data_IF_146831734565
#
_entry.id   IF_146831734565
#
_cell.length_a   1.000
_cell.length_b   1.000
_cell.length_c   1.000
_cell.angle_alpha   90.00
_cell.angle_beta   90.00
_cell.angle_gamma   90.00
#
_symmetry.space_group_name_H-M   'P 1'
#
loop_
_entity.id
_entity.type
_entity.pdbx_description
1 polymer ?
#
# COMPACT_ATOMS: atom_id res chain seq x y z
N UNK A 1 26.55 2.55 -5.87
CA UNK A 1 26.70 3.57 -4.35
C UNK A 1 25.35 4.34 -4.37
N UNK A 2 24.65 3.78 -3.54
CA UNK A 2 23.67 4.73 -2.77
C UNK A 2 23.58 5.99 -3.27
N UNK A 3 23.07 6.96 -3.73
CA UNK A 3 22.92 8.57 -4.14
C UNK A 3 22.89 9.12 -2.52
N UNK A 4 23.10 8.77 -1.25
CA UNK A 4 22.69 9.14 -0.13
C UNK A 4 23.85 9.01 1.14
N UNK A 5 24.44 9.27 1.22
CA UNK A 5 25.58 8.99 1.87
C UNK A 5 25.40 9.84 3.32
N UNK A 6 25.20 10.75 3.41
CA UNK A 6 24.46 12.11 4.11
C UNK A 6 23.42 11.64 5.11
N UNK A 7 22.58 10.56 4.93
CA UNK A 7 21.38 10.00 5.58
C UNK A 7 22.03 8.96 6.57
N UNK A 8 21.10 9.72 7.81
CA UNK A 8 21.16 8.83 8.81
C UNK A 8 19.64 8.36 9.31
N UNK A 9 19.49 7.81 10.69
CA UNK A 9 18.02 7.48 11.19
C UNK A 9 17.33 8.48 11.23
N UNK A 10 17.54 9.40 12.15
CA UNK A 10 17.02 10.61 12.32
C UNK A 10 16.18 11.35 10.95
N UNK A 11 17.66 11.64 9.73
CA UNK A 11 16.96 12.01 8.68
C UNK A 11 15.97 11.14 7.52
N UNK A 12 15.65 10.30 8.16
CA UNK A 12 15.01 9.31 7.68
C UNK A 12 13.74 9.11 8.42
N UNK A 13 13.60 8.80 9.74
CA UNK A 13 12.52 9.15 10.00
C UNK A 13 11.88 10.68 10.18
N UNK A 14 12.57 11.62 10.00
CA UNK A 14 11.80 13.34 9.22
C UNK A 14 11.48 13.42 8.25
N UNK A 15 12.28 12.81 7.29
CA UNK A 15 11.37 12.37 5.60
C UNK A 15 10.02 11.27 5.58
N UNK A 16 9.82 10.44 6.13
CA UNK A 16 8.68 9.60 6.60
C UNK A 16 7.49 10.71 7.35
N UNK A 17 8.06 11.37 8.53
CA UNK A 17 7.08 12.45 9.05
C UNK A 17 6.03 13.87 8.14
N UNK A 18 7.14 14.24 7.17
CA UNK A 18 7.46 15.27 6.57
C UNK A 18 6.00 14.76 5.35
N UNK A 19 6.37 13.96 5.13
CA UNK A 19 5.56 13.23 4.14
C UNK A 19 4.18 13.26 4.04
N UNK A 20 4.11 12.40 5.51
CA UNK A 20 2.60 11.60 5.86
C UNK A 20 1.89 13.03 6.70
N UNK A 21 2.74 14.24 7.02
CA UNK A 21 2.29 15.57 6.97
C UNK A 21 2.01 16.42 5.81
N UNK A 22 2.97 15.90 4.75
CA UNK A 22 2.35 16.43 3.59
C UNK A 22 0.52 16.06 2.84
N UNK A 23 1.08 14.93 3.08
CA UNK A 23 -0.38 14.08 2.51
C UNK A 23 -1.81 14.91 3.20
N UNK A 24 -1.68 14.55 4.75
CA UNK A 24 -2.07 15.01 5.60
C UNK A 24 -2.92 16.33 5.57
N UNK A 25 -1.92 17.27 5.68
CA UNK A 25 -2.59 18.89 4.88
C UNK A 25 -2.99 19.16 3.98
N UNK A 26 -2.98 18.54 2.57
CA UNK A 26 -3.37 18.17 1.41
C UNK A 26 -4.56 17.51 1.05
N UNK A 27 -5.09 16.87 2.70
CA UNK A 27 -6.02 15.46 2.70
C UNK A 27 -6.25 14.49 1.70
N UNK A 28 -5.30 14.37 1.10
CA UNK A 28 -4.91 12.96 0.21
C UNK A 28 -5.14 11.81 1.17
N UNK A 29 -6.33 11.01 0.81
CA UNK A 29 -6.59 9.73 1.63
C UNK A 29 -6.55 8.44 1.20
N UNK A 30 -6.35 8.69 -0.44
CA UNK A 30 -6.06 7.56 -1.24
C UNK A 30 -5.17 7.21 -1.41
N UNK A 31 -3.83 7.61 -0.75
CA UNK A 31 -2.64 6.95 -0.66
C UNK A 31 -2.16 6.33 0.17
N UNK A 32 -1.09 5.55 -0.06
CA UNK A 32 -0.49 4.64 1.02
C UNK A 32 1.32 5.12 0.55
N UNK A 33 2.09 4.99 2.32
CA UNK A 33 3.24 4.70 2.22
C UNK A 33 4.34 3.74 2.32
N UNK A 34 5.24 3.84 1.23
CA UNK A 34 6.13 2.72 1.34
C UNK A 34 7.28 3.11 1.40
N UNK A 35 7.59 2.89 2.96
CA UNK A 35 8.90 3.35 3.76
C UNK A 35 10.48 2.41 3.06
N UNK A 36 10.51 1.12 2.24
CA UNK A 36 11.59 0.88 2.92
C UNK A 36 11.64 0.00 0.90
N UNK A 37 11.59 0.66 -0.29
CA UNK A 37 11.31 -0.38 -1.52
C UNK A 37 12.45 -1.47 -1.47
N UNK A 38 11.92 -2.44 -1.75
CA UNK A 38 12.78 -3.86 -1.74
C UNK A 38 14.10 -3.92 -0.84
N UNK A 39 13.84 -3.33 0.70
CA UNK A 39 14.90 -3.34 1.77
C UNK A 39 16.04 -2.24 1.55
N UNK A 40 16.03 -1.15 0.38
CA UNK A 40 16.84 0.19 0.55
C UNK A 40 17.13 0.64 1.71
N UNK A 41 16.28 0.91 2.07
CA UNK A 41 16.56 1.43 3.73
C UNK A 41 16.91 0.13 5.00
N UNK A 42 16.03 -0.55 5.14
CA UNK A 42 16.20 -1.95 6.03
C UNK A 42 17.68 -2.34 5.60
N UNK A 43 17.74 -3.10 4.22
CA UNK A 43 18.99 -4.44 4.57
C UNK A 43 20.18 -2.92 3.45
N UNK A 44 19.80 -1.99 3.01
CA UNK A 44 21.27 -1.35 1.85
C UNK A 44 21.97 -0.41 3.45
N UNK A 45 20.81 0.24 4.03
CA UNK A 45 21.33 1.73 4.87
C UNK A 45 21.39 1.40 6.42
N UNK A 46 20.90 -0.07 7.12
CA UNK A 46 20.30 -0.64 8.09
C UNK A 46 19.21 0.23 8.85
N UNK A 47 18.45 1.24 8.50
CA UNK A 47 17.70 1.81 8.70
C UNK A 47 16.57 1.19 9.60
N UNK A 48 16.32 1.18 11.13
CA UNK A 48 15.20 0.78 11.11
C UNK A 48 13.73 1.22 10.87
N UNK A 49 12.98 0.15 10.09
CA UNK A 49 12.11 0.88 9.73
C UNK A 49 10.80 0.52 10.56
N UNK A 50 10.87 -0.13 12.04
CA UNK A 50 10.15 0.15 12.96
C UNK A 50 9.84 1.44 13.06
N UNK A 51 10.87 2.30 13.43
CA UNK A 51 11.18 3.97 14.03
C UNK A 51 10.78 4.32 12.88
N UNK A 52 10.87 4.44 11.64
CA UNK A 52 10.39 5.34 10.11
C UNK A 52 8.37 4.84 10.36
N UNK A 53 8.52 3.78 10.67
CA UNK A 53 6.35 3.65 10.41
C UNK A 53 6.55 4.55 11.62
N UNK A 54 6.63 5.09 13.05
CA UNK A 54 6.29 5.32 13.93
C UNK A 54 6.15 7.06 14.20
N UNK A 55 7.42 7.00 13.04
CA UNK A 55 7.87 8.81 12.80
C UNK A 55 6.39 9.02 11.92
N UNK A 56 6.30 8.56 10.94
CA UNK A 56 4.84 8.79 10.29
C UNK A 56 3.36 8.55 11.16
N UNK A 57 3.26 7.62 11.93
CA UNK A 57 2.22 7.21 12.88
C UNK A 57 1.72 7.89 13.79
N UNK A 58 3.08 9.21 14.24
CA UNK A 58 2.88 10.28 15.08
C UNK A 58 2.31 11.56 14.19
N UNK A 59 2.28 11.53 13.20
CA UNK A 59 1.78 12.83 12.60
C UNK A 59 0.40 12.65 12.01
N UNK A 60 0.45 11.01 11.63
CA UNK A 60 -1.33 10.76 11.48
C UNK A 60 -1.17 9.50 11.34
N UNK A 61 -1.68 8.86 12.25
CA UNK A 61 -2.38 7.74 12.63
C UNK A 61 -2.97 6.60 11.95
N UNK A 62 -3.74 7.85 11.04
CA UNK A 62 -4.73 7.08 9.82
C UNK A 62 -3.84 7.12 8.71
N UNK A 63 -2.92 7.59 8.28
CA UNK A 63 -1.99 7.42 7.11
C UNK A 63 -1.85 5.82 6.90
N UNK A 64 -1.56 5.16 5.91
CA UNK A 64 -1.57 4.00 5.32
C UNK A 64 0.28 3.58 5.39
N UNK A 65 0.71 2.94 6.33
CA UNK A 65 1.99 2.98 5.80
C UNK A 65 2.43 1.02 5.43
N UNK A 66 3.16 1.56 4.53
CA UNK A 66 3.65 -0.06 4.02
C UNK A 66 5.00 -0.52 4.28
N UNK A 67 5.34 -1.91 4.82
CA UNK A 67 6.88 -2.39 4.10
C UNK A 67 7.39 -3.20 2.91
N UNK A 68 8.32 -3.00 2.00
CA UNK A 68 8.71 -3.41 1.04
C UNK A 68 10.09 -4.66 1.24
N UNK A 69 9.97 -4.58 2.34
CA UNK A 69 11.33 -5.77 2.08
C UNK A 69 11.48 -7.17 2.29
N UNK A 70 12.23 -8.31 2.35
CA UNK A 70 12.40 -9.70 2.06
C UNK A 70 12.36 -9.72 3.79
N UNK A 71 11.02 -10.16 4.51
CA UNK A 71 10.95 -10.17 6.50
C UNK A 71 9.65 -9.97 6.48
N UNK A 72 9.76 -10.21 7.94
CA UNK A 72 8.42 -9.89 8.52
C UNK A 72 8.04 -8.45 8.82
N UNK A 73 7.35 -7.68 8.29
CA UNK A 73 6.97 -6.16 8.35
C UNK A 73 6.84 -6.10 9.97
N UNK A 74 7.16 -4.66 10.67
CA UNK A 74 7.13 -4.30 11.52
C UNK A 74 5.70 -4.60 12.45
N UNK A 75 5.20 -4.97 13.54
CA UNK A 75 4.16 -4.58 13.94
C UNK A 75 3.44 -3.57 13.20
N UNK A 76 3.74 -2.07 13.75
CA UNK A 76 3.17 -1.26 13.50
C UNK A 76 2.86 -0.56 12.19
N UNK A 77 3.34 -1.53 11.26
CA UNK A 77 2.95 -1.68 9.54
C UNK A 77 1.36 -1.86 9.56
N UNK A 78 1.15 -0.80 8.76
CA UNK A 78 -0.33 -1.50 8.25
C UNK A 78 -0.75 -2.47 7.56
N UNK A 79 0.46 -2.58 6.26
CA UNK A 79 0.47 -4.04 5.43
C UNK A 79 1.85 -4.32 5.16
N UNK A 80 2.12 -5.21 4.01
CA UNK A 80 3.24 -5.49 3.61
C UNK A 80 2.72 -5.60 2.26
N UNK A 81 3.73 -5.19 1.53
CA UNK A 81 3.75 -5.20 -0.47
C UNK A 81 4.73 -5.77 -0.37
N UNK A 82 4.97 -6.27 -1.75
CA UNK A 82 5.77 -6.91 -2.88
C UNK A 82 6.77 -7.69 -2.12
N UNK A 83 8.26 -7.39 -1.65
CA UNK A 83 8.62 -8.27 -1.23
C UNK A 83 8.20 -8.80 0.28
N UNK A 84 7.62 -8.17 1.13
CA UNK A 84 6.68 -7.93 2.47
C UNK A 84 6.55 -9.96 2.77
N UNK A 85 7.08 -10.29 3.67
CA UNK A 85 6.05 -11.49 4.44
C UNK A 85 4.75 -11.59 4.54
N UNK A 86 3.62 -11.96 3.99
CA UNK A 86 2.45 -11.82 4.75
C UNK A 86 2.19 -12.26 5.82
N UNK A 87 1.82 -11.16 6.91
CA UNK A 87 1.81 -11.01 7.96
C UNK A 87 0.31 -11.52 8.32
N UNK A 88 -0.03 -12.65 9.10
CA UNK A 88 -1.18 -12.79 9.83
C UNK A 88 -2.20 -11.76 10.35
N UNK A 89 -3.25 -11.89 9.88
CA UNK A 89 -3.99 -10.63 9.78
C UNK A 89 -3.84 -8.84 9.86
N UNK A 90 -2.80 -8.84 8.74
CA UNK A 90 -3.00 -7.66 7.87
C UNK A 90 -2.91 -7.65 6.51
N UNK A 91 -3.49 -6.86 6.03
CA UNK A 91 -3.39 -7.01 4.55
C UNK A 91 -2.22 -7.60 3.78
N UNK A 92 -2.14 -7.34 1.91
CA UNK A 92 -1.24 -7.74 1.66
C UNK A 92 -1.20 -7.10 -0.10
N UNK A 93 -0.68 -6.20 -0.63
CA UNK A 93 -0.44 -5.71 -2.35
C UNK A 93 0.44 -6.42 -2.57
N UNK A 94 0.74 -6.77 -3.54
CA UNK A 94 1.61 -7.45 -4.78
C UNK A 94 1.91 -5.82 -5.56
N UNK A 95 2.80 -4.77 -5.08
CA UNK A 95 2.80 -3.95 -5.64
C UNK A 95 3.58 -3.58 -6.49
N UNK A 96 4.05 -4.48 -6.85
CA UNK A 96 5.65 -4.55 -7.83
C UNK A 96 5.16 -5.27 -9.05
N UNK A 97 3.56 -5.88 -9.01
CA UNK A 97 3.40 -7.10 -10.16
C UNK A 97 3.53 -7.04 -11.49
N UNK A 98 4.39 -8.27 -12.29
CA UNK A 98 4.68 -8.15 -13.64
C UNK A 98 4.27 -9.32 -14.10
N UNK A 99 4.56 -10.23 -15.52
CA UNK A 99 3.56 -11.02 -15.82
C UNK A 99 4.94 -11.75 -15.52
N UNK A 100 4.59 -13.11 -15.23
CA UNK A 100 5.80 -13.88 -15.00
C UNK A 100 6.49 -15.09 -15.69
N UNK A 101 5.42 -14.72 -17.26
CA UNK A 101 5.87 -15.17 -18.11
C UNK A 101 6.59 -14.61 -19.45
N UNK A 102 7.24 -13.49 -18.87
CA UNK A 102 7.96 -12.42 -19.68
C UNK A 102 9.51 -13.11 -19.58
N UNK A 103 10.32 -13.10 -21.09
CA UNK A 103 11.51 -13.85 -20.98
C UNK A 103 12.15 -13.20 -20.62
N UNK A 104 12.88 -13.99 -19.72
CA UNK A 104 14.07 -13.51 -18.55
C UNK A 104 13.20 -12.57 -17.78
N UNK A 105 11.99 -12.08 -17.49
CA UNK A 105 11.70 -11.52 -16.56
C UNK A 105 11.00 -10.03 -16.92
N UNK A 106 9.74 -9.58 -16.67
CA UNK A 106 9.46 -8.31 -17.33
C UNK A 106 10.34 -6.42 -17.02
N UNK A 107 11.23 -6.88 -15.85
CA UNK A 107 11.67 -6.03 -15.67
C UNK A 107 13.45 -6.23 -15.64
N UNK A 108 13.68 -7.71 -16.49
CA UNK A 108 14.68 -7.99 -16.85
C UNK A 108 15.28 -8.01 -18.19
N UNK A 109 15.36 -9.57 -18.65
CA UNK A 109 16.29 -9.26 -20.18
C UNK A 109 15.04 -9.02 -21.33
N UNK A 110 13.61 -8.81 -20.67
CA UNK A 110 12.87 -8.45 -21.78
C UNK A 110 12.61 -7.30 -21.81
N UNK A 111 13.09 -6.44 -21.06
CA UNK A 111 13.18 -4.37 -21.01
C UNK A 111 14.66 -3.57 -20.85
N UNK A 112 15.22 -4.48 -20.21
CA UNK A 112 17.01 -4.33 -20.31
C UNK A 112 18.01 -4.83 -21.16
N UNK A 113 18.89 -3.58 -21.63
CA UNK A 113 20.18 -4.60 -22.27
C UNK A 113 21.06 -3.64 -21.63
N UNK A 114 22.12 -3.89 -21.23
CA UNK A 114 23.54 -3.89 -20.95
C UNK A 114 23.77 -2.16 -21.32
N UNK A 115 24.36 -1.23 -20.76
CA UNK A 115 24.66 0.63 -21.66
C UNK A 115 23.76 0.89 -21.91
N UNK A 116 21.76 1.13 -21.57
CA UNK A 116 21.19 1.75 -21.54
C UNK A 116 20.28 1.56 -20.27
N UNK A 117 19.90 3.40 -19.86
CA UNK A 117 19.05 3.39 -19.00
C UNK A 117 17.49 3.10 -18.73
N UNK A 118 17.17 3.45 -19.92
CA UNK A 118 15.69 3.31 -20.05
C UNK A 118 15.48 2.12 -20.33
N UNK A 119 14.09 1.84 -20.94
CA UNK A 119 13.83 0.82 -21.27
C UNK A 119 13.77 0.25 -22.82
N UNK A 120 13.69 -1.39 -23.13
CA UNK A 120 13.84 -1.40 -24.17
C UNK A 120 12.07 -1.83 -25.31
N UNK A 121 11.52 -2.28 -24.13
CA UNK A 121 10.24 -2.64 -24.03
C UNK A 121 8.76 -1.49 -23.44
N UNK A 122 8.85 -0.10 -23.78
CA UNK A 122 8.45 0.67 -22.92
C UNK A 122 6.81 0.02 -23.02
N UNK A 123 5.91 -0.43 -21.67
CA UNK A 123 4.49 -0.04 -22.13
C UNK A 123 4.41 -1.50 -23.15
N UNK A 124 5.22 -2.27 -23.60
CA UNK A 124 4.76 -3.91 -24.47
C UNK A 124 4.35 -4.75 -23.71
N UNK A 125 3.36 -5.85 -24.64
CA UNK A 125 2.98 -6.38 -23.66
C UNK A 125 2.13 -7.69 -24.87
N UNK A 126 2.83 -8.89 -24.46
CA UNK A 126 2.07 -9.47 -25.51
C UNK A 126 0.66 -9.85 -25.15
N UNK A 127 0.07 -10.83 -25.63
CA UNK A 127 -1.11 -11.71 -25.35
C UNK A 127 -1.23 -12.25 -23.92
N UNK A 128 -0.17 -13.09 -24.55
CA UNK A 128 0.15 -14.57 -23.57
C UNK A 128 0.35 -13.48 -22.26
N UNK A 129 1.08 -12.28 -22.01
CA UNK A 129 2.23 -12.06 -20.64
C UNK A 129 0.48 -10.81 -20.43
N UNK A 130 -0.46 -10.21 -21.00
CA UNK A 130 -1.55 -9.41 -20.26
C UNK A 130 -2.43 -10.69 -19.91
N UNK A 131 -2.52 -12.41 -20.13
CA UNK A 131 -3.58 -12.99 -19.70
C UNK A 131 -2.80 -13.79 -18.27
N UNK A 132 -1.60 -13.82 -18.34
CA UNK A 132 -1.05 -13.84 -17.46
C UNK A 132 -1.23 -12.85 -16.11
N UNK A 133 -0.93 -11.36 -16.34
CA UNK A 133 -0.93 -10.51 -15.71
C UNK A 133 -2.70 -10.70 -15.58
N UNK A 134 -3.63 -10.38 -15.74
CA UNK A 134 -4.86 -10.83 -15.70
C UNK A 134 -5.19 -11.72 -14.54
N UNK A 135 -4.71 -12.83 -14.70
CA UNK A 135 -4.82 -13.92 -14.11
C UNK A 135 -4.35 -13.85 -12.53
N UNK A 136 -2.97 -13.34 -12.42
CA UNK A 136 -2.75 -12.89 -11.39
C UNK A 136 -3.43 -11.69 -10.52
N UNK A 137 -3.67 -10.89 -11.36
CA UNK A 137 -4.60 -10.13 -10.67
C UNK A 137 -6.17 -10.58 -10.47
N UNK A 138 -6.91 -11.53 -10.56
CA UNK A 138 -8.08 -12.27 -10.13
C UNK A 138 -7.75 -12.97 -9.23
N UNK A 139 -6.35 -13.70 -8.90
CA UNK A 139 -5.93 -14.32 -8.13
C UNK A 139 -6.02 -13.55 -6.23
N UNK A 140 -4.83 -12.76 -6.34
CA UNK A 140 -5.10 -11.75 -5.48
C UNK A 140 -6.19 -11.04 -5.25
N UNK A 141 -7.06 -10.60 -6.11
CA UNK A 141 -8.09 -9.63 -5.85
C UNK A 141 -9.15 -11.24 -4.75
N UNK A 142 -9.57 -12.11 -5.46
CA UNK A 142 -10.24 -13.30 -4.61
C UNK A 142 -9.71 -13.63 -3.73
N UNK A 143 -8.41 -13.66 -3.18
CA UNK A 143 -7.46 -14.27 -2.01
C UNK A 143 -7.89 -13.09 -1.16
N UNK A 144 -8.83 -11.48 -0.85
CA UNK A 144 -8.71 -10.45 -0.45
C UNK A 144 -7.58 -9.60 -0.75
N UNK A 145 -6.38 -9.60 -1.77
CA UNK A 145 -5.36 -8.88 -1.62
C UNK A 145 -5.55 -7.96 -2.92
N UNK A 146 -4.60 -7.01 -2.47
CA UNK A 146 -4.15 -5.82 -2.87
C UNK A 146 -3.36 -6.17 -4.44
N UNK A 147 -3.40 -5.58 -5.56
CA UNK A 147 -2.57 -5.90 -6.67
C UNK A 147 -2.35 -4.73 -7.61
N UNK A 148 -1.25 -4.39 -7.93
CA UNK A 148 -0.62 -3.21 -8.71
C UNK A 148 0.63 -3.89 -10.30
N UNK A 149 -0.06 -3.53 -11.16
CA UNK A 149 0.88 -3.55 -12.20
C UNK A 149 2.07 -2.88 -12.23
N UNK A 150 3.34 -3.04 -12.05
CA UNK A 150 4.52 -2.67 -12.31
C UNK A 150 4.84 -2.26 -13.83
N UNK A 151 4.82 -1.21 -14.33
CA UNK A 151 4.49 -1.33 -15.99
C UNK A 151 5.63 -0.60 -16.21
N UNK A 152 7.06 -0.67 -16.96
CA UNK A 152 7.62 0.14 -17.52
C UNK A 152 7.37 1.60 -18.35
N UNK A 153 6.07 1.83 -19.15
CA UNK A 153 5.43 2.70 -19.09
C UNK A 153 4.93 4.05 -18.18
N UNK A 154 4.50 3.67 -17.22
CA UNK A 154 4.36 4.57 -15.67
C UNK A 154 6.16 5.10 -15.41
N UNK A 155 6.75 4.54 -15.64
CA UNK A 155 8.45 4.38 -14.96
C UNK A 155 9.37 4.59 -16.09
N UNK A 156 9.30 5.09 -17.18
CA UNK A 156 10.06 5.31 -18.42
C UNK A 156 10.34 6.80 -18.27
N UNK A 157 11.67 7.31 -18.49
CA UNK A 157 12.53 8.46 -18.18
C UNK A 157 11.98 9.10 -19.56
N UNK A 158 12.76 10.45 -19.42
CA UNK A 158 13.07 11.11 -20.97
C UNK A 158 14.30 10.35 -21.50
N UNK A 159 14.42 10.91 -22.85
CA UNK A 159 13.26 11.24 -23.80
C UNK A 159 11.41 10.50 -23.69
N UNK A 160 11.41 9.30 -23.74
CA UNK A 160 10.39 8.40 -23.61
C UNK A 160 9.09 8.88 -22.43
N UNK A 161 9.39 9.23 -21.81
CA UNK A 161 8.45 9.28 -20.93
C UNK A 161 9.08 10.73 -20.08
N UNK A 162 8.75 11.08 -18.79
CA UNK A 162 7.42 10.29 -17.79
C UNK A 162 6.16 10.34 -18.78
N UNK A 163 5.66 9.27 -19.11
CA UNK A 163 4.32 8.90 -19.42
C UNK A 163 3.04 9.26 -18.23
N UNK A 164 2.56 9.80 -18.33
CA UNK A 164 1.45 10.56 -17.20
C UNK A 164 -0.13 9.80 -17.67
N UNK A 165 -0.09 9.47 -18.82
CA UNK A 165 -1.19 8.70 -19.46
C UNK A 165 -1.25 7.24 -19.54
N UNK A 166 -2.17 6.82 -19.03
CA UNK A 166 -2.48 5.02 -19.32
C UNK A 166 -1.39 4.26 -20.96
N UNK A 167 -1.79 5.13 -21.52
CA UNK A 167 -1.09 4.65 -23.37
C UNK A 167 -2.31 3.76 -23.68
N UNK A 168 -1.72 2.66 -24.25
CA UNK A 168 -2.71 2.10 -24.88
C UNK A 168 -2.67 0.57 -24.93
N UNK A 169 -2.98 -0.35 -26.17
CA UNK A 169 -3.28 -2.02 -25.63
C UNK A 169 -2.00 -2.74 -25.29
N UNK A 170 -1.23 -2.34 -24.79
CA UNK A 170 0.10 -2.74 -24.75
C UNK A 170 1.17 -3.20 -25.62
N UNK A 171 0.43 -3.21 -27.12
CA UNK A 171 1.65 -3.65 -28.49
C UNK A 171 2.34 -2.50 -28.60
N UNK A 172 2.91 -2.90 -29.66
CA UNK A 172 4.34 -1.94 -30.62
C UNK A 172 3.72 -0.71 -30.99
N UNK A 173 2.39 -0.82 -31.52
CA UNK A 173 1.66 0.49 -32.03
C UNK A 173 1.34 1.31 -31.03
N UNK A 174 0.19 0.74 -29.59
CA UNK A 174 -0.49 0.99 -28.83
C UNK A 174 0.40 0.66 -27.34
N UNK A 175 1.56 1.29 -27.22
CA UNK A 175 2.28 0.75 -25.79
C UNK A 175 1.58 1.52 -24.59
N UNK A 176 1.64 0.75 -23.56
CA UNK A 176 0.96 1.07 -21.95
C UNK A 176 -0.01 0.36 -21.96
N UNK A 177 -0.91 0.58 -20.28
CA UNK A 177 -1.72 -0.22 -19.35
C UNK A 177 -2.69 0.29 -19.81
N UNK A 178 -3.40 0.70 -20.58
CA UNK A 178 -5.19 1.38 -20.94
C UNK A 178 -5.86 -0.49 -20.43
N UNK A 179 -5.12 -1.26 -20.84
CA UNK A 179 -5.88 -2.67 -21.17
C UNK A 179 -6.04 -3.45 -19.93
N UNK A 180 -5.06 -2.72 -19.03
CA UNK A 180 -4.90 -3.66 -17.61
C UNK A 180 -5.97 -2.93 -16.50
N UNK A 181 -6.09 -1.59 -16.93
CA UNK A 181 -7.24 -0.42 -16.08
C UNK A 181 -8.77 -0.63 -16.81
N UNK A 182 -8.68 -0.86 -17.85
CA UNK A 182 -10.12 -1.22 -18.71
C UNK A 182 -10.40 -2.34 -17.72
N UNK A 183 -9.69 -3.65 -17.83
CA UNK A 183 -9.63 -4.73 -17.32
C UNK A 183 -10.51 -4.77 -15.42
N UNK A 184 -9.60 -3.74 -14.68
CA UNK A 184 -9.93 -3.88 -13.81
C UNK A 184 -11.11 -3.05 -13.48
N UNK A 185 -11.52 -1.86 -14.55
CA UNK A 185 -12.69 -1.36 -14.38
C UNK A 185 -14.11 -2.42 -14.69
N UNK A 186 -13.69 -2.94 -15.68
CA UNK A 186 -14.87 -4.05 -15.98
C UNK A 186 -14.85 -4.80 -14.93
N UNK A 187 -14.33 -5.05 -13.84
CA UNK A 187 -13.84 -6.60 -13.35
C UNK A 187 -14.59 -5.96 -11.62
N UNK A 188 -13.90 -4.90 -11.02
CA UNK A 188 -14.30 -3.79 -9.81
C UNK A 188 -15.68 -3.07 -10.18
N UNK A 189 -15.57 -2.66 -10.90
CA UNK A 189 -16.84 -1.49 -11.34
C UNK A 189 -16.40 0.26 -11.15
N UNK A 190 -17.17 1.04 -10.62
CA UNK A 190 -16.62 1.99 -10.67
C UNK A 190 -16.24 1.77 -8.72
N UNK A 191 -15.23 2.49 -8.42
CA UNK A 191 -14.92 2.98 -6.67
C UNK A 191 -15.82 3.70 -6.32
N UNK A 192 -16.92 3.23 -5.30
CA UNK A 192 -17.51 3.35 -4.49
C UNK A 192 -16.45 3.91 -3.46
N UNK A 193 -15.82 5.20 -2.61
CA UNK A 193 -15.67 5.26 -1.58
C UNK A 193 -16.80 4.73 -0.37
N UNK A 194 -15.83 4.08 0.23
CA UNK A 194 -16.82 4.08 1.74
C UNK A 194 -16.78 5.44 2.26
N UNK A 195 -18.51 5.32 2.00
CA UNK A 195 -19.04 7.08 2.86
C UNK A 195 -18.37 7.55 4.04
N UNK A 196 -17.41 8.49 3.77
CA UNK A 196 -16.18 8.47 5.24
C UNK A 196 -17.50 9.01 5.58
N UNK A 197 -17.37 7.70 7.54
CA UNK A 197 -18.12 7.62 8.16
C UNK A 197 -18.36 9.33 8.40
N UNK A 198 -19.72 10.04 8.82
CA UNK A 198 -19.95 11.24 9.29
C UNK A 198 -20.06 10.58 10.35
N UNK A 199 -19.73 10.76 11.39
CA UNK A 199 -19.61 10.47 12.80
C UNK A 199 -20.64 11.43 13.45
N UNK A 200 -21.36 11.55 12.61
CA UNK A 200 -23.00 12.68 12.92
C UNK A 200 -23.92 12.29 12.71
N UNK A 201 -24.35 10.76 13.16
CA UNK A 201 -25.96 10.85 12.94
C UNK A 201 -26.04 9.26 14.04
N UNK A 202 -26.87 9.99 14.74
CA UNK A 202 -28.16 8.94 16.14
C UNK A 202 -28.86 8.49 14.56
N UNK A 203 -28.67 7.36 14.42
CA UNK A 203 -29.95 6.75 13.55
C UNK A 203 -30.58 5.78 14.70
N UNK A 204 -31.68 5.90 15.08
CA UNK A 204 -32.51 4.73 15.83
C UNK A 204 -32.46 3.60 14.89
N UNK A 205 -32.08 2.40 15.55
CA UNK A 205 -32.35 0.76 15.28
C UNK A 205 -32.14 0.07 14.16
N UNK A 206 -31.31 0.36 13.67
CA UNK A 206 -30.54 -0.26 12.47
C UNK A 206 -29.24 -0.52 12.52
N UNK A 207 -28.54 -1.30 13.10
CA UNK A 207 -27.32 -2.19 12.71
C UNK A 207 -26.79 -2.01 11.19
N UNK A 208 -25.08 -0.62 11.37
CA UNK A 208 -24.81 -0.60 10.23
C UNK A 208 -23.88 -1.42 9.60
N UNK A 209 -24.20 -2.33 8.54
CA UNK A 209 -23.03 -3.23 8.17
C UNK A 209 -22.00 -2.37 7.67
N UNK A 210 -20.57 -2.95 8.57
CA UNK A 210 -19.53 -3.16 8.56
C UNK A 210 -18.55 -3.19 7.59
N UNK A 211 -17.76 -2.47 6.61
CA UNK A 211 -16.72 -3.31 6.01
C UNK A 211 -15.76 -3.83 7.10
N UNK A 212 -14.85 -5.00 6.08
CA UNK A 212 -13.53 -5.36 6.40
C UNK A 212 -12.59 -4.33 7.48
N UNK A 213 -12.52 -2.89 6.13
CA UNK A 213 -11.60 -1.81 6.63
C UNK A 213 -12.18 -0.72 7.49
N UNK A 214 -13.48 -1.17 7.95
CA UNK A 214 -13.72 0.52 8.62
C UNK A 214 -13.86 0.21 10.26
N UNK A 215 -13.07 1.05 11.33
CA UNK A 215 -12.75 0.83 12.54
C UNK A 215 -13.85 1.85 13.02
N UNK A 216 -14.37 1.29 13.85
CA UNK A 216 -14.89 1.90 14.97
C UNK A 216 -14.10 2.77 15.71
N UNK A 217 -13.84 3.76 16.49
CA UNK A 217 -13.38 4.16 17.33
C UNK A 217 -14.56 5.10 18.33
N UNK A 218 -14.14 5.07 19.95
CA UNK A 218 -15.20 5.64 20.53
C UNK A 218 -14.53 5.94 21.61
N UNK A 219 -14.53 7.34 22.29
CA UNK A 219 -13.42 8.11 23.32
C UNK A 219 -13.94 7.47 24.83
N UNK A 220 -13.82 6.85 25.15
CA UNK A 220 -14.27 6.48 26.86
C UNK A 220 -13.60 7.47 27.78
N UNK A 221 -14.07 8.39 27.88
CA UNK A 221 -13.05 9.49 28.95
C UNK A 221 -13.70 8.54 30.55
N UNK A 222 -12.02 8.45 31.30
CA UNK A 222 -12.54 8.34 32.91
C UNK A 222 -12.07 9.69 33.12
N UNK A 223 -13.06 10.22 34.40
CA UNK A 223 -13.20 11.29 34.59
C UNK A 223 -11.98 11.52 36.15
N UNK A 224 -11.82 10.11 36.50
CA UNK A 224 -10.87 10.06 37.73
C UNK A 224 -9.56 11.04 37.39
N UNK A 225 -9.01 11.48 38.60
CA UNK A 225 -7.32 11.84 38.16
C UNK A 225 -6.60 10.60 38.62
N UNK A 226 -5.54 10.06 38.56
CA UNK A 226 -4.51 8.68 38.57
C UNK A 226 -3.32 9.38 39.02
N UNK A 227 -2.71 9.40 39.31
CA UNK A 227 -0.86 9.71 39.32
C UNK A 227 0.28 9.35 38.41
N UNK A 228 -0.52 8.01 37.70
CA UNK A 228 0.15 7.21 36.66
C UNK A 228 -1.21 6.95 35.68
N UNK A 229 -1.91 7.37 34.66
CA UNK A 229 -3.03 6.60 33.80
C UNK A 229 -2.48 5.85 33.13
N UNK A 230 -0.76 5.61 32.82
CA UNK A 230 -0.34 4.28 31.95
C UNK A 230 -0.11 2.79 32.71
N UNK A 231 -0.25 3.15 34.29
CA UNK A 231 -0.22 1.98 35.04
C UNK A 231 -1.37 1.86 36.22
N UNK A 232 -2.11 2.79 36.27
CA UNK A 232 -3.14 2.95 37.38
C UNK A 232 -4.43 2.40 36.52
N UNK A 233 -4.84 2.52 35.22
CA UNK A 233 -5.74 2.33 34.57
C UNK A 233 -5.84 0.97 33.81
N UNK A 234 -6.78 -0.14 33.74
CA UNK A 234 -6.74 -1.42 32.87
C UNK A 234 -8.11 -1.06 32.14
N UNK A 235 -7.99 -0.88 30.72
CA UNK A 235 -9.39 -1.05 29.98
C UNK A 235 -9.71 -2.14 29.67
N UNK A 236 -10.51 -3.13 29.79
CA UNK A 236 -11.11 -4.01 29.70
C UNK A 236 -12.52 -4.01 28.91
N UNK A 237 -12.28 -3.56 27.45
CA UNK A 237 -13.80 -3.79 26.34
C UNK A 237 -14.33 -4.78 26.10
N UNK A 238 -15.44 -5.05 25.99
CA UNK A 238 -16.19 -6.01 26.04
C UNK A 238 -17.15 -6.17 25.03
N UNK A 239 -16.88 -6.51 23.63
CA UNK A 239 -18.07 -6.52 22.19
C UNK A 239 -18.89 -7.89 21.92
N UNK A 240 -19.74 -7.13 22.22
CA UNK A 240 -21.15 -7.98 21.80
C UNK A 240 -21.17 -8.26 20.75
N UNK A 241 -21.18 -9.34 19.48
CA UNK A 241 -21.61 -9.53 18.15
C UNK A 241 -23.12 -9.44 17.91
N UNK A 242 -23.59 -9.04 17.28
CA UNK A 242 -25.09 -9.33 16.34
C UNK A 242 -25.17 -10.42 16.62
N UNK A 243 -24.76 -11.93 17.16
CA UNK A 243 -25.13 -13.14 17.34
C UNK A 243 -25.12 -13.09 18.81
N UNK A 244 -25.43 -12.43 19.50
CA UNK A 244 -25.12 -12.61 20.83
C UNK A 244 -23.83 -12.75 21.49
N UNK A 245 -22.84 -13.52 20.69
CA UNK A 245 -21.43 -14.03 21.10
C UNK A 245 -20.26 -12.44 22.10
N UNK A 246 -19.47 -12.53 22.48
CA UNK A 246 -18.66 -11.68 22.71
C UNK A 246 -17.25 -12.08 23.13
N UNK A 247 -16.49 -10.74 22.37
CA UNK A 247 -15.18 -10.54 22.29
C UNK A 247 -14.64 -10.28 23.81
N UNK A 248 -13.58 -10.04 24.60
CA UNK A 248 -13.08 -9.04 25.39
C UNK A 248 -11.83 -8.74 24.60
N UNK A 249 -11.33 -7.71 24.80
CA UNK A 249 -10.25 -6.90 24.49
C UNK A 249 -9.56 -6.48 25.67
#
# INVERSE_FOLDING_TARGET
RSKWEGWNQQLANAAIANTVRWLKDNNYRNVLVDIDNEGMAHRAKGFDTQQMVMAGKRVDRWCIIATNFKGDPPAEADLGIHFSKKAAGKPYIDSESTPTNAPGGYWGSYSKVRGYYNYINIGIYSEQMKQNQRAKTIEHLDNGRGYMCASTWLQCVPPYGPNNRPGGDGSKDQPGIRWWLEFLRDRCGPYVPSASATVTGKRKGTWMEVGRWERFETVVRNKKNYPDPFADVVLNAIYTRPNGSKVEF
#
